data_IF_037770604054
#
_entry.id   IF_037770604054
#
_cell.length_a   1.000
_cell.length_b   1.000
_cell.length_c   1.000
_cell.angle_alpha   90.00
_cell.angle_beta   90.00
_cell.angle_gamma   90.00
#
_symmetry.space_group_name_H-M   'P 1'
#
loop_
_entity.id
_entity.type
_entity.pdbx_description
1 polymer ?
#
# COMPACT_ATOMS: atom_id res chain seq x y z
N UNK A 1 -17.33 8.09 0.85
CA UNK A 1 -17.35 8.15 -1.05
C UNK A 1 -16.83 6.23 -0.68
N UNK A 2 -17.23 5.48 -1.77
CA UNK A 2 -16.98 4.33 -2.17
C UNK A 2 -16.18 4.11 -3.01
N UNK A 3 -15.35 3.01 -2.77
CA UNK A 3 -14.27 2.43 -3.77
C UNK A 3 -14.86 0.90 -3.89
N UNK A 4 -14.83 0.80 -4.98
CA UNK A 4 -15.23 -0.62 -5.06
C UNK A 4 -14.19 -1.34 -6.13
N UNK A 5 -13.17 -0.76 -6.82
CA UNK A 5 -12.54 -1.67 -7.58
C UNK A 5 -11.70 -0.72 -8.48
N UNK A 6 -11.31 0.83 -8.05
CA UNK A 6 -10.26 1.48 -8.29
C UNK A 6 -8.99 1.65 -7.83
N UNK A 7 -7.68 1.16 -8.34
CA UNK A 7 -6.51 1.73 -7.57
C UNK A 7 -6.32 3.51 -7.57
N UNK A 8 -5.85 3.57 -6.53
CA UNK A 8 -5.58 5.16 -6.23
C UNK A 8 -4.36 5.45 -5.61
N UNK A 9 -3.25 6.17 -5.62
CA UNK A 9 -2.70 6.97 -4.79
C UNK A 9 -2.30 8.53 -5.11
N UNK A 10 -2.82 8.38 -3.56
CA UNK A 10 -2.78 10.20 -2.80
C UNK A 10 -1.76 10.68 -1.94
N UNK A 11 -1.29 11.66 -1.53
CA UNK A 11 -0.21 12.46 -0.98
C UNK A 11 -0.80 12.67 0.51
N UNK A 12 -2.07 12.49 0.09
CA UNK A 12 -2.85 12.17 1.95
C UNK A 12 -4.53 12.19 1.80
N UNK A 13 -5.38 11.83 2.91
CA UNK A 13 -6.58 12.08 3.29
C UNK A 13 -7.09 12.84 4.62
N UNK A 14 -8.44 13.10 3.87
CA UNK A 14 -8.95 13.42 5.25
C UNK A 14 -9.80 12.61 6.57
N UNK A 15 -10.38 13.31 7.01
CA UNK A 15 -11.39 11.88 8.07
C UNK A 15 -12.41 10.54 7.05
N UNK A 16 -12.52 9.79 7.50
CA UNK A 16 -13.99 8.79 6.21
C UNK A 16 -12.49 8.42 5.43
N UNK A 17 -11.27 8.57 5.14
CA UNK A 17 -10.18 7.68 3.92
C UNK A 17 -10.93 6.48 4.01
N UNK A 18 -11.31 6.04 3.08
CA UNK A 18 -11.59 4.55 2.42
C UNK A 18 -12.91 3.68 3.50
N UNK A 19 -13.83 4.64 3.51
CA UNK A 19 -14.95 4.45 4.44
C UNK A 19 -15.94 3.75 3.22
N UNK A 20 -16.61 2.77 3.60
CA UNK A 20 -17.65 2.00 2.55
C UNK A 20 -16.87 1.40 1.46
N UNK A 21 -15.66 0.77 1.59
CA UNK A 21 -14.85 0.52 0.33
C UNK A 21 -14.63 -0.74 0.36
N UNK A 22 -15.93 -1.32 -0.70
CA UNK A 22 -15.54 -3.13 -1.13
C UNK A 22 -14.97 -3.33 -1.96
N UNK A 23 -13.91 -3.11 -2.44
CA UNK A 23 -12.88 -3.77 -3.30
C UNK A 23 -11.80 -2.14 -4.19
N UNK A 24 -10.78 -2.51 -4.30
CA UNK A 24 -9.70 -1.99 -5.41
C UNK A 24 -8.68 -1.73 -4.09
N UNK A 25 -7.69 -1.18 -4.73
CA UNK A 25 -6.58 -0.37 -4.31
C UNK A 25 -6.16 1.41 -3.31
N UNK A 26 -5.53 1.11 -2.49
CA UNK A 26 -5.59 2.96 -2.24
C UNK A 26 -4.12 2.95 -1.34
N UNK A 27 -3.39 3.26 -2.04
CA UNK A 27 -2.18 3.90 -1.29
C UNK A 27 -1.65 5.28 -0.84
N UNK A 28 -2.06 5.37 0.52
CA UNK A 28 -1.93 6.91 0.86
C UNK A 28 -0.49 7.33 1.50
N UNK A 29 0.45 8.02 0.64
CA UNK A 29 1.83 8.39 1.16
C UNK A 29 1.96 9.57 2.16
N UNK A 30 0.75 10.23 2.66
CA UNK A 30 0.46 11.04 3.50
C UNK A 30 -0.30 11.19 5.40
N UNK A 31 -0.70 12.14 5.28
CA UNK A 31 -1.79 11.84 6.79
C UNK A 31 -3.09 11.42 6.55
N UNK A 32 -3.22 10.59 7.25
CA UNK A 32 -4.77 9.91 7.11
C UNK A 32 -5.66 10.68 8.31
N UNK A 33 -6.87 10.65 8.31
CA UNK A 33 -7.62 11.71 8.93
C UNK A 33 -8.00 10.34 10.15
N UNK A 34 -8.91 10.64 10.71
CA UNK A 34 -9.89 10.20 11.77
C UNK A 34 -10.90 8.92 10.76
N UNK A 35 -11.23 8.29 11.65
CA UNK A 35 -12.47 6.80 11.17
C UNK A 35 -12.03 6.29 9.94
N UNK A 36 -10.77 6.37 9.82
CA UNK A 36 -10.16 5.83 8.08
C UNK A 36 -11.05 4.61 7.98
N UNK A 37 -11.44 3.90 6.93
CA UNK A 37 -11.27 2.37 6.84
C UNK A 37 -13.02 2.14 7.68
N UNK A 38 -14.21 3.05 7.91
CA UNK A 38 -15.17 3.00 8.73
C UNK A 38 -16.07 1.80 7.52
N UNK A 39 -16.96 1.13 7.79
CA UNK A 39 -17.10 0.31 6.82
C UNK A 39 -16.67 -0.50 6.21
N UNK A 40 -15.56 -0.37 6.07
CA UNK A 40 -14.74 -1.19 4.83
C UNK A 40 -14.82 -2.46 4.31
N UNK A 41 -15.35 -3.12 3.62
CA UNK A 41 -15.97 -4.41 3.97
C UNK A 41 -14.44 -5.32 2.56
N UNK A 42 -14.04 -4.50 1.90
CA UNK A 42 -13.09 -5.01 0.68
C UNK A 42 -11.91 -4.18 0.44
N UNK A 43 -11.51 -4.73 -0.33
CA UNK A 43 -9.61 -4.41 -0.98
C UNK A 43 -8.95 -3.94 -0.32
N UNK A 44 -7.98 -3.36 -0.29
CA UNK A 44 -6.81 -3.20 0.29
C UNK A 44 -5.79 -1.74 0.33
N UNK A 45 -6.19 -1.17 1.79
CA UNK A 45 -5.07 0.06 1.62
C UNK A 45 -3.70 0.26 2.75
N UNK A 46 -2.98 0.72 1.90
CA UNK A 46 -1.71 1.16 2.58
C UNK A 46 -1.81 2.78 2.89
N UNK A 47 -1.12 2.47 4.28
CA UNK A 47 -0.87 4.24 4.61
C UNK A 47 0.74 4.24 5.06
N UNK A 48 0.94 5.31 4.75
CA UNK A 48 2.50 6.13 5.35
C UNK A 48 1.99 6.22 6.39
N UNK A 49 2.37 5.66 7.52
CA UNK A 49 2.08 6.41 9.18
C UNK A 49 3.89 6.84 9.72
N UNK A 50 4.23 7.92 9.50
CA UNK A 50 5.63 8.28 9.47
C UNK A 50 5.35 8.77 11.08
N UNK A 51 4.00 8.76 11.65
CA UNK A 51 4.01 9.23 13.17
C UNK A 51 3.72 7.83 14.90
N UNK A 52 3.25 6.74 13.65
CA UNK A 52 3.19 5.94 14.55
C UNK A 52 1.75 5.98 15.33
N UNK A 53 0.86 6.24 14.81
CA UNK A 53 -0.06 6.49 15.11
C UNK A 53 -1.46 6.52 14.43
N UNK A 54 -1.65 5.90 13.82
CA UNK A 54 -2.43 5.30 12.55
C UNK A 54 -3.06 4.55 13.21
N UNK A 55 -3.04 3.63 14.19
CA UNK A 55 -4.13 2.83 15.02
C UNK A 55 -5.12 3.30 15.56
N UNK A 56 -4.91 4.77 16.24
CA UNK A 56 -6.04 5.13 17.01
C UNK A 56 -7.01 5.89 15.91
N UNK A 57 -6.32 6.12 14.63
CA UNK A 57 -7.17 6.90 13.26
C UNK A 57 -8.27 6.22 12.69
N UNK A 58 -7.63 4.48 12.56
CA UNK A 58 -8.03 3.76 12.01
C UNK A 58 -9.39 2.91 12.67
N UNK A 59 -10.34 2.63 11.77
CA UNK A 59 -11.62 1.79 12.59
C UNK A 59 -11.19 0.55 12.29
N UNK A 60 -11.29 -0.52 13.16
CA UNK A 60 -10.74 -1.64 13.21
C UNK A 60 -11.98 -2.68 13.76
N UNK A 61 -13.34 -2.06 13.35
CA UNK A 61 -14.36 -3.13 13.44
C UNK A 61 -14.38 -4.03 12.51
N UNK A 62 -13.78 -3.90 10.92
CA UNK A 62 -14.44 -4.22 9.71
C UNK A 62 -13.02 -4.83 9.13
N UNK A 63 -11.78 -4.09 9.40
CA UNK A 63 -10.52 -4.25 8.86
C UNK A 63 -9.27 -4.21 10.24
N UNK A 64 -8.30 -5.60 9.84
CA UNK A 64 -7.15 -5.42 10.37
C UNK A 64 -6.29 -4.46 9.93
N UNK A 65 -5.12 -4.28 10.65
CA UNK A 65 -4.03 -3.41 11.03
C UNK A 65 -2.61 -4.36 10.72
N UNK A 66 -1.71 -4.44 9.37
CA UNK A 66 -0.47 -5.31 9.82
C UNK A 66 -0.04 -4.45 9.08
N UNK A 67 1.49 -4.38 9.79
CA UNK A 67 2.99 -3.58 9.35
C UNK A 67 3.47 -4.55 8.34
N UNK A 68 3.50 -3.86 7.31
CA UNK A 68 4.77 -4.00 6.24
C UNK A 68 5.60 -4.86 6.25
N UNK A 69 5.96 -5.62 6.67
CA UNK A 69 7.16 -6.04 7.23
C UNK A 69 8.06 -6.72 5.80
N UNK A 70 9.68 -6.00 5.47
CA UNK A 70 10.04 -6.64 4.50
C UNK A 70 10.41 -8.28 4.86
N UNK A 71 9.87 -9.12 3.78
CA UNK A 71 9.85 -10.40 3.94
C UNK A 71 10.93 -10.55 2.90
N UNK A 72 11.92 -11.70 2.95
CA UNK A 72 13.26 -12.18 2.07
C UNK A 72 12.06 -13.08 1.09
N UNK A 73 11.31 -13.18 1.14
CA UNK A 73 9.76 -14.13 -0.32
C UNK A 73 9.52 -13.35 -0.67
N UNK A 74 10.16 -11.76 -0.74
CA UNK A 74 9.28 -10.96 -1.69
C UNK A 74 10.44 -11.14 -2.85
N UNK A 75 11.40 -11.49 -2.59
CA UNK A 75 12.43 -11.92 -3.87
C UNK A 75 12.07 -12.68 -4.77
N UNK A 76 10.92 -13.96 -4.69
CA UNK A 76 10.78 -14.70 -5.52
C UNK A 76 9.21 -14.05 -6.43
N UNK A 77 8.63 -13.06 -6.43
CA UNK A 77 7.61 -12.15 -7.04
C UNK A 77 8.82 -11.43 -7.80
N UNK A 78 9.98 -11.47 -7.64
CA UNK A 78 10.86 -10.55 -7.89
C UNK A 78 11.38 -11.19 -9.48
N UNK A 79 11.17 -12.92 -9.47
CA UNK A 79 11.50 -13.34 -10.30
C UNK A 79 10.22 -13.85 -11.42
N UNK A 80 9.25 -13.36 -11.01
CA UNK A 80 7.90 -14.02 -11.65
C UNK A 80 7.61 -12.71 -12.30
N UNK A 81 8.18 -11.46 -12.17
CA UNK A 81 8.24 -10.62 -12.53
C UNK A 81 9.16 -9.82 -14.00
N UNK A 82 9.95 -10.94 -13.94
CA UNK A 82 10.65 -10.82 -15.65
C UNK A 82 9.96 -11.26 -16.49
N UNK A 83 8.69 -11.95 -16.56
CA UNK A 83 8.06 -11.86 -17.81
C UNK A 83 7.36 -10.73 -18.15
N UNK A 84 7.51 -9.47 -17.93
CA UNK A 84 6.37 -8.02 -18.29
C UNK A 84 7.48 -6.95 -18.17
N UNK A 85 8.20 -7.32 -19.65
CA UNK A 85 9.09 -6.18 -20.17
C UNK A 85 10.13 -5.57 -19.57
N UNK A 86 11.60 -5.69 -19.95
CA UNK A 86 12.55 -5.48 -19.96
C UNK A 86 13.30 -4.27 -18.86
N UNK A 87 13.66 -4.86 -17.52
CA UNK A 87 14.44 -4.11 -16.81
C UNK A 87 15.62 -4.66 -16.57
N UNK A 88 17.13 -4.00 -17.05
CA UNK A 88 18.35 -4.73 -16.83
C UNK A 88 18.39 -5.22 -15.86
N UNK A 89 19.08 -6.89 -15.66
CA UNK A 89 19.56 -7.99 -14.57
C UNK A 89 20.24 -7.03 -13.17
N UNK A 90 20.62 -6.50 -13.48
CA UNK A 90 21.28 -5.37 -12.61
C UNK A 90 20.80 -4.86 -11.63
N UNK A 91 19.45 -4.30 -12.09
CA UNK A 91 18.82 -3.90 -10.50
C UNK A 91 17.34 -4.84 -9.88
N UNK A 92 17.57 -6.25 -10.49
CA UNK A 92 16.96 -7.33 -9.81
C UNK A 92 17.81 -7.85 -8.34
N UNK A 93 19.19 -7.30 -8.37
CA UNK A 93 19.91 -7.78 -7.12
C UNK A 93 19.61 -6.67 -5.68
N UNK A 94 19.34 -5.79 -6.05
CA UNK A 94 19.44 -4.28 -5.28
C UNK A 94 18.35 -4.86 -3.91
N UNK A 95 19.08 -5.32 -2.59
CA UNK A 95 18.15 -5.04 -1.57
C UNK A 95 17.49 -3.28 -1.57
N UNK A 96 16.22 -3.41 -1.42
CA UNK A 96 15.14 -2.58 -0.87
C UNK A 96 16.03 -1.62 -0.22
N UNK A 97 16.18 -0.20 -0.50
CA UNK A 97 17.10 0.75 -0.05
C UNK A 97 16.14 0.87 1.66
N UNK A 98 17.18 1.26 2.10
CA UNK A 98 16.74 1.51 3.51
C UNK A 98 15.95 2.72 3.68
N UNK A 99 16.17 3.55 2.69
CA UNK A 99 15.93 5.37 2.59
C UNK A 99 14.48 5.18 2.15
N UNK A 100 13.16 5.04 2.66
CA UNK A 100 11.89 5.40 1.80
C UNK A 100 11.35 6.23 0.76
N UNK A 101 11.97 7.04 0.49
CA UNK A 101 11.97 8.71 -0.33
C UNK A 101 12.84 8.28 -1.59
N UNK A 102 14.19 7.33 -1.56
CA UNK A 102 14.81 7.20 -2.70
C UNK A 102 14.11 5.78 -3.21
N UNK A 103 13.97 5.33 -4.72
CA UNK A 103 13.07 4.62 -5.26
C UNK A 103 11.24 4.14 -4.97
N UNK A 104 10.71 4.90 -4.18
CA UNK A 104 9.25 5.28 -4.34
C UNK A 104 8.13 4.59 -5.17
N UNK A 105 8.67 4.69 -6.16
CA UNK A 105 8.11 4.42 -7.70
C UNK A 105 8.04 2.95 -7.78
N UNK A 106 9.29 2.09 -7.67
CA UNK A 106 8.77 0.79 -7.52
C UNK A 106 8.31 0.10 -6.31
N UNK A 107 8.69 0.49 -5.28
CA UNK A 107 8.02 -0.22 -3.71
C UNK A 107 6.26 0.11 -4.24
N UNK A 108 6.05 1.44 -4.72
CA UNK A 108 4.28 1.49 -5.04
C UNK A 108 3.99 0.99 -6.17
N UNK A 109 4.58 0.03 -7.28
CA UNK A 109 4.57 -0.79 -8.39
C UNK A 109 4.33 -2.37 -7.16
N UNK A 110 5.05 -2.51 -6.62
CA UNK A 110 5.18 -3.88 -6.35
C UNK A 110 3.81 -4.24 -5.59
N UNK A 111 3.53 -2.93 -4.41
CA UNK A 111 2.16 -2.86 -3.53
C UNK A 111 1.05 -2.88 -4.18
N UNK A 112 0.93 -2.20 -5.31
CA UNK A 112 0.11 -2.45 -6.54
C UNK A 112 -0.49 -3.75 -7.17
N UNK A 113 0.61 -4.06 -7.68
CA UNK A 113 0.64 -5.43 -8.70
C UNK A 113 0.46 -6.81 -7.67
N UNK A 114 0.58 -6.47 -6.35
CA UNK A 114 0.28 -7.71 -5.41
C UNK A 114 -1.22 -8.01 -5.14
N UNK A 115 -2.29 -7.12 -5.60
CA UNK A 115 -3.29 -6.90 -5.58
C UNK A 115 -4.33 -6.23 -7.20
N UNK A 116 -4.16 -6.57 -7.91
CA UNK A 116 -4.45 -6.21 -9.03
C UNK A 116 -3.81 -7.39 -9.80
#
# INVERSE_FOLDING_TARGET
>A
MRNSGAVAVVEGVGDHGCEYMTGGVVVVLGAAGRNFAAGMSGGVAYVLDERGDFDVRCNLAMVELEKVVEDKTDRNIMIHLEEIRVLPQELLSMDLPEDKLRHDAVRLKVLIARHV
#
